data_IF_289759377092
#
_entry.id   IF_289759377092
#
_cell.length_a   1.000
_cell.length_b   1.000
_cell.length_c   1.000
_cell.angle_alpha   90.00
_cell.angle_beta   90.00
_cell.angle_gamma   90.00
#
_symmetry.space_group_name_H-M   'P 1'
#
loop_
_entity.id
_entity.type
_entity.pdbx_description
1 polymer ?
#
# COMPACT_ATOMS: atom_id res chain seq x y z
N UNK A 1 -18.39 13.51 -26.06
CA UNK A 1 -16.77 14.01 -25.28
C UNK A 1 -16.41 12.91 -24.44
N UNK A 2 -16.43 11.74 -24.45
CA UNK A 2 -15.83 10.79 -23.05
C UNK A 2 -14.55 9.94 -24.18
N UNK A 3 -13.15 10.32 -23.84
CA UNK A 3 -12.29 10.21 -24.27
C UNK A 3 -12.21 8.38 -24.24
N UNK A 4 -11.97 7.01 -25.31
CA UNK A 4 -11.78 5.76 -24.86
C UNK A 4 -10.15 5.86 -25.26
N UNK A 5 -9.76 4.42 -24.84
CA UNK A 5 -8.80 3.64 -25.66
C UNK A 5 -9.16 2.16 -25.84
N UNK A 6 -8.75 1.40 -26.72
CA UNK A 6 -9.01 0.14 -26.95
C UNK A 6 -7.98 -0.27 -28.09
N UNK A 7 -7.37 -1.51 -27.01
CA UNK A 7 -6.12 -2.20 -27.57
C UNK A 7 -6.65 -3.63 -27.81
N UNK A 8 -6.52 -3.45 -28.76
CA UNK A 8 -6.98 -5.08 -29.42
C UNK A 8 -5.84 -6.27 -30.40
N UNK A 9 -6.03 -7.40 -29.83
CA UNK A 9 -4.99 -8.59 -30.14
C UNK A 9 -5.85 -9.79 -30.56
N UNK A 10 -5.02 -10.36 -31.15
CA UNK A 10 -5.65 -11.70 -32.03
C UNK A 10 -5.84 -13.04 -31.11
N UNK A 11 -5.04 -12.73 -29.93
CA UNK A 11 -5.14 -13.28 -28.72
C UNK A 11 -4.09 -13.63 -27.50
N UNK A 12 -4.57 -14.13 -26.32
CA UNK A 12 -3.63 -13.63 -25.42
C UNK A 12 -2.38 -14.68 -24.94
N UNK A 13 -1.61 -14.56 -25.85
CA UNK A 13 -0.42 -15.63 -26.02
C UNK A 13 0.65 -15.21 -24.57
N UNK A 14 1.50 -15.74 -24.33
CA UNK A 14 2.50 -15.47 -22.97
C UNK A 14 3.22 -13.88 -23.63
N UNK A 15 3.57 -13.94 -24.94
CA UNK A 15 4.27 -12.76 -25.71
C UNK A 15 3.34 -11.77 -25.48
N UNK A 16 2.01 -11.81 -25.77
CA UNK A 16 1.20 -10.42 -26.44
C UNK A 16 1.17 -9.97 -25.16
N UNK A 17 0.62 -10.96 -23.87
CA UNK A 17 0.56 -10.12 -22.38
C UNK A 17 1.97 -10.09 -22.05
N UNK A 18 3.16 -10.41 -22.34
CA UNK A 18 4.48 -9.79 -21.97
C UNK A 18 4.45 -7.87 -22.64
N UNK A 19 3.73 -8.15 -23.57
CA UNK A 19 4.04 -6.39 -25.12
C UNK A 19 2.97 -5.82 -23.63
N UNK A 20 1.59 -6.16 -23.63
CA UNK A 20 0.87 -5.61 -22.92
C UNK A 20 1.87 -4.58 -20.90
N UNK A 21 2.03 -5.56 -20.63
CA UNK A 21 2.79 -5.29 -19.06
C UNK A 21 3.82 -4.21 -19.49
N UNK A 22 4.67 -4.94 -20.72
CA UNK A 22 5.73 -4.01 -20.76
C UNK A 22 5.13 -2.19 -21.48
N UNK A 23 4.40 -2.19 -22.16
CA UNK A 23 3.40 -1.41 -23.02
C UNK A 23 3.17 -0.38 -21.28
N UNK A 24 2.48 -0.69 -20.42
CA UNK A 24 2.01 -0.30 -19.33
C UNK A 24 3.09 0.30 -17.85
N UNK A 25 4.47 -0.69 -18.40
CA UNK A 25 5.43 -0.78 -17.33
C UNK A 25 5.79 1.35 -18.50
N UNK A 26 5.92 1.11 -19.34
CA UNK A 26 6.86 2.43 -20.38
C UNK A 26 5.60 3.00 -20.20
N UNK A 27 4.59 3.34 -20.24
CA UNK A 27 3.60 4.38 -19.71
C UNK A 27 3.71 5.17 -18.47
N UNK A 28 3.86 4.25 -17.60
CA UNK A 28 3.89 4.80 -15.98
C UNK A 28 5.60 5.49 -16.13
N UNK A 29 6.67 4.97 -16.37
CA UNK A 29 8.21 5.86 -16.87
C UNK A 29 7.88 6.68 -17.26
N UNK A 30 7.09 6.87 -18.42
CA UNK A 30 7.10 8.19 -19.31
C UNK A 30 6.60 9.16 -18.55
N UNK A 31 5.22 8.59 -17.73
CA UNK A 31 4.48 9.87 -16.97
C UNK A 31 5.56 10.22 -15.72
N UNK A 32 6.07 9.21 -15.14
CA UNK A 32 6.93 9.86 -14.01
C UNK A 32 8.20 10.68 -15.00
N UNK A 33 8.78 10.62 -15.86
CA UNK A 33 9.95 11.22 -16.45
C UNK A 33 9.05 12.74 -16.66
N UNK A 34 7.93 13.15 -17.32
CA UNK A 34 7.00 14.09 -17.68
C UNK A 34 7.01 14.73 -16.18
N UNK A 35 6.32 14.14 -15.35
CA UNK A 35 5.98 14.69 -13.58
C UNK A 35 7.32 15.21 -13.23
N UNK A 36 8.82 14.53 -13.85
CA UNK A 36 9.66 15.18 -13.09
C UNK A 36 10.19 14.07 -11.67
N UNK A 37 9.63 12.93 -11.35
CA UNK A 37 9.55 12.23 -9.95
C UNK A 37 9.90 10.92 -10.53
N UNK A 38 10.58 10.27 -9.27
CA UNK A 38 11.21 8.80 -9.40
C UNK A 38 9.92 7.88 -9.44
N UNK A 39 10.15 7.10 -10.90
CA UNK A 39 8.89 6.06 -11.02
C UNK A 39 9.80 4.87 -10.23
N UNK A 40 10.99 4.69 -10.03
CA UNK A 40 11.51 3.46 -9.36
C UNK A 40 11.47 3.26 -7.67
N UNK A 41 11.34 4.85 -7.22
CA UNK A 41 11.30 4.62 -5.50
C UNK A 41 9.93 4.18 -4.80
N UNK A 42 9.92 3.96 -3.81
CA UNK A 42 8.96 3.89 -2.82
C UNK A 42 9.35 4.17 -1.01
N UNK A 43 9.40 5.52 -0.93
CA UNK A 43 10.21 6.01 0.23
C UNK A 43 8.30 6.09 1.65
N UNK A 44 7.63 6.52 0.76
CA UNK A 44 6.19 6.45 1.65
C UNK A 44 5.72 5.07 2.41
N UNK A 45 5.97 3.68 2.08
CA UNK A 45 6.07 2.73 2.92
C UNK A 45 6.83 2.73 3.99
N UNK A 46 7.92 3.10 4.39
CA UNK A 46 8.60 3.45 5.42
C UNK A 46 8.10 3.99 6.59
N UNK A 47 7.59 4.87 6.86
CA UNK A 47 6.75 5.00 8.58
C UNK A 47 5.42 4.19 8.79
N UNK A 48 5.10 4.00 7.67
CA UNK A 48 4.06 2.93 8.41
C UNK A 48 5.06 1.26 8.49
N UNK A 49 5.25 1.11 8.34
CA UNK A 49 6.51 -0.45 8.42
C UNK A 49 7.21 0.42 10.06
N UNK A 50 7.81 1.61 10.22
CA UNK A 50 8.34 1.90 11.19
C UNK A 50 7.23 1.84 12.66
N UNK A 51 6.45 2.46 12.18
CA UNK A 51 5.31 2.63 12.83
C UNK A 51 4.33 0.96 13.45
N UNK A 52 3.96 0.31 12.33
CA UNK A 52 3.93 -0.87 12.51
C UNK A 52 4.41 -1.86 13.93
N UNK A 53 5.48 -1.85 13.42
CA UNK A 53 6.86 -2.62 14.42
C UNK A 53 6.64 -2.01 15.67
N UNK A 54 6.61 -0.57 15.69
CA UNK A 54 6.64 -0.04 17.37
C UNK A 54 5.30 -0.68 17.65
N UNK A 55 4.19 -1.10 17.13
CA UNK A 55 3.28 -0.97 18.11
C UNK A 55 2.63 -2.32 18.32
N UNK A 56 3.84 -3.59 18.32
CA UNK A 56 3.58 -4.60 18.08
C UNK A 56 3.59 -5.66 19.42
N UNK A 57 4.15 -4.47 20.46
CA UNK A 57 4.16 -4.97 22.06
C UNK A 57 3.01 -4.33 22.31
N UNK A 58 2.78 -3.21 22.48
CA UNK A 58 1.64 -2.49 22.78
C UNK A 58 0.01 -3.30 22.25
N UNK A 59 0.36 -3.64 21.10
CA UNK A 59 -1.19 -4.80 20.40
C UNK A 59 -1.07 -6.20 21.32
N UNK A 60 0.35 -6.69 21.40
CA UNK A 60 0.45 -7.65 21.86
C UNK A 60 -0.11 -7.95 23.50
N UNK A 61 -0.07 -7.05 24.29
CA UNK A 61 -0.48 -6.99 25.87
C UNK A 61 0.06 -6.67 26.70
N UNK A 62 1.64 -6.63 26.21
CA UNK A 62 3.52 -6.61 27.05
C UNK A 62 3.45 -5.35 27.26
N UNK A 63 2.73 -4.34 26.67
CA UNK A 63 2.84 -2.39 27.71
C UNK A 63 1.55 -2.01 27.56
N UNK A 64 1.43 -0.92 28.44
CA UNK A 64 0.00 -0.23 27.91
C UNK A 64 0.47 1.04 26.82
N UNK A 65 -0.79 1.07 26.46
CA UNK A 65 -0.72 2.30 25.32
C UNK A 65 -0.75 3.52 25.81
N UNK A 66 0.91 3.87 25.17
CA UNK A 66 1.40 5.51 25.31
C UNK A 66 2.18 5.74 23.70
N UNK A 67 1.21 5.92 23.13
CA UNK A 67 1.75 6.39 21.74
C UNK A 67 2.25 7.50 21.22
N UNK A 68 1.71 8.38 22.40
CA UNK A 68 1.35 10.04 22.37
C UNK A 68 0.28 10.09 21.17
N UNK A 69 -0.32 10.00 20.74
CA UNK A 69 -1.49 10.05 20.03
C UNK A 69 -2.64 9.36 20.55
N UNK A 70 -3.43 9.81 21.15
CA UNK A 70 -5.26 9.73 21.64
C UNK A 70 -6.03 9.00 21.05
N UNK A 71 -5.80 8.65 19.54
CA UNK A 71 -6.46 7.99 19.16
C UNK A 71 -6.42 6.93 18.57
N UNK A 72 -4.67 6.98 18.33
CA UNK A 72 -4.17 5.38 18.51
C UNK A 72 -3.98 4.51 19.81
N UNK A 73 -3.83 4.99 20.69
CA UNK A 73 -4.10 4.62 21.94
C UNK A 73 -6.11 4.15 22.40
N UNK A 74 -6.65 4.90 22.16
CA UNK A 74 -7.87 4.62 22.25
C UNK A 74 -8.22 3.03 21.21
N UNK A 75 -7.89 2.98 19.71
CA UNK A 75 -8.27 2.26 19.21
C UNK A 75 -7.62 0.97 19.62
N UNK A 76 -6.30 0.86 20.05
CA UNK A 76 -5.68 -0.07 20.72
C UNK A 76 -6.45 -0.78 22.01
N UNK A 77 -6.39 0.40 22.57
CA UNK A 77 -8.07 -0.25 24.05
C UNK A 77 -9.11 -0.99 23.88
N UNK A 78 -9.39 -0.37 22.58
CA UNK A 78 -11.10 -1.18 21.96
C UNK A 78 -10.48 -2.02 21.29
N UNK A 79 -9.57 -2.61 20.75
CA UNK A 79 -8.59 -3.88 19.85
C UNK A 79 -8.69 -4.86 21.17
N UNK A 80 -7.83 -4.55 22.11
CA UNK A 80 -7.98 -5.30 23.46
C UNK A 80 -9.11 -6.03 23.72
N UNK A 81 -9.85 -4.95 23.93
CA UNK A 81 -11.30 -5.37 24.61
C UNK A 81 -12.03 -6.53 23.38
N UNK A 82 -12.29 -6.31 22.11
CA UNK A 82 -12.30 -6.93 21.56
C UNK A 82 -11.88 -8.59 21.02
N UNK A 83 -10.63 -8.43 21.45
CA UNK A 83 -9.76 -9.57 21.32
C UNK A 83 -10.03 -10.98 22.30
N UNK A 84 -10.07 -9.98 23.47
CA UNK A 84 -10.05 -10.49 25.09
C UNK A 84 -11.27 -10.95 25.24
N UNK A 85 -12.72 -10.27 24.97
CA UNK A 85 -14.06 -10.74 25.16
C UNK A 85 -14.20 -11.52 24.11
N UNK A 86 -14.13 -12.08 23.26
CA UNK A 86 -14.23 -13.47 22.31
C UNK A 86 -14.22 -14.45 23.31
N UNK A 87 -14.38 -14.74 24.31
CA UNK A 87 -14.09 -15.74 24.93
C UNK A 87 -15.11 -15.48 25.85
#
# INVERSE_FOLDING_TARGET
NRPSTTILAPELTPSVVGQIIAFYEHQTFVQGVIWGIDSFDQWGVELGKTQATALQTVLAGDESPDTGDASTDHLIEIYRTLRDGGR
#
